data_IF_251489547606
#
_entry.id   IF_251489547606
#
_cell.length_a   1.000
_cell.length_b   1.000
_cell.length_c   1.000
_cell.angle_alpha   90.00
_cell.angle_beta   90.00
_cell.angle_gamma   90.00
#
_symmetry.space_group_name_H-M   'P 1'
#
loop_
_entity.id
_entity.type
_entity.pdbx_description
1 polymer ?
#
# COMPACT_ATOMS: atom_id res chain seq x y z
N UNK A 1 -25.31 1.03 20.17
CA UNK A 1 -24.41 -0.41 20.75
C UNK A 1 -23.52 -0.43 20.02
N UNK A 2 -21.99 -0.49 20.94
CA UNK A 2 -21.19 0.19 19.93
C UNK A 2 -20.29 -1.57 20.02
N UNK A 3 -19.59 -1.98 18.59
CA UNK A 3 -19.28 -3.16 18.71
C UNK A 3 -17.57 -2.93 18.09
N UNK A 4 -16.75 -3.97 18.66
CA UNK A 4 -15.19 -4.08 18.95
C UNK A 4 -14.79 -5.57 18.12
N UNK A 5 -13.82 -5.67 17.45
CA UNK A 5 -13.08 -6.30 16.67
C UNK A 5 -12.52 -7.28 17.47
N UNK A 6 -11.85 -6.32 18.72
CA UNK A 6 -11.29 -7.45 20.20
C UNK A 6 -11.88 -8.40 20.44
N UNK A 7 -13.43 -8.01 20.26
CA UNK A 7 -14.36 -8.25 21.33
C UNK A 7 -15.71 -8.80 20.45
N UNK A 8 -15.58 -9.86 19.10
CA UNK A 8 -16.55 -10.07 17.67
C UNK A 8 -17.80 -10.40 18.57
N UNK A 9 -18.19 -11.34 19.76
CA UNK A 9 -19.10 -11.68 20.61
C UNK A 9 -19.54 -10.83 21.85
N UNK A 10 -19.25 -9.89 21.44
CA UNK A 10 -19.75 -8.94 22.78
C UNK A 10 -20.25 -7.39 21.69
N UNK A 11 -21.31 -6.60 22.69
CA UNK A 11 -21.68 -5.27 22.43
C UNK A 11 -21.73 -4.60 23.54
N UNK A 12 -21.11 -3.11 23.32
CA UNK A 12 -21.15 -1.92 24.66
C UNK A 12 -22.13 -1.42 23.96
N UNK A 13 -22.89 -0.73 25.30
CA UNK A 13 -23.87 0.65 25.62
C UNK A 13 -23.17 1.70 25.46
N UNK A 14 -22.18 1.37 26.37
CA UNK A 14 -21.10 3.23 26.27
C UNK A 14 -19.84 3.04 25.98
N UNK A 15 -19.17 3.79 25.90
CA UNK A 15 -17.97 4.09 25.36
C UNK A 15 -17.09 4.17 26.71
N UNK A 16 -17.00 4.47 27.79
CA UNK A 16 -17.07 3.51 29.08
C UNK A 16 -16.82 2.17 29.59
N UNK A 17 -18.49 1.61 29.27
CA UNK A 17 -18.16 -0.17 28.91
C UNK A 17 -17.18 -0.60 28.29
N UNK A 18 -16.75 0.04 26.66
CA UNK A 18 -16.04 -0.20 25.86
C UNK A 18 -14.61 -0.46 26.75
N UNK A 19 -14.08 0.81 27.21
CA UNK A 19 -12.97 1.30 27.48
C UNK A 19 -12.74 0.36 28.99
N UNK A 20 -13.42 -0.01 29.77
CA UNK A 20 -13.16 -1.00 30.87
C UNK A 20 -12.91 -1.89 30.66
N UNK A 21 -13.54 -2.85 29.71
CA UNK A 21 -13.59 -4.15 28.59
C UNK A 21 -11.87 -4.36 27.89
N UNK A 22 -12.02 -3.00 27.14
CA UNK A 22 -10.04 -2.66 26.63
C UNK A 22 -9.60 -2.86 27.95
N UNK A 23 -9.40 -2.00 28.71
CA UNK A 23 -8.75 -2.01 30.10
C UNK A 23 -7.94 -3.49 30.20
N UNK A 24 -9.14 -4.43 31.09
CA UNK A 24 -9.70 -5.25 31.97
C UNK A 24 -8.76 -6.44 31.12
N UNK A 25 -8.94 -6.65 29.73
CA UNK A 25 -8.01 -7.29 28.83
C UNK A 25 -6.71 -7.03 28.00
N UNK A 26 -7.03 -5.75 28.30
CA UNK A 26 -5.07 -4.99 27.61
C UNK A 26 -4.18 -5.88 27.52
N UNK A 27 -3.51 -6.92 28.30
CA UNK A 27 -2.66 -7.53 28.07
C UNK A 27 -2.68 -9.10 27.71
N UNK A 28 -3.63 -9.28 27.42
CA UNK A 28 -4.48 -10.70 27.05
C UNK A 28 -4.26 -10.10 25.46
N UNK A 29 -5.43 -9.15 24.94
CA UNK A 29 -5.42 -8.77 23.47
C UNK A 29 -4.08 -8.40 23.07
N UNK A 30 -2.84 -8.15 23.92
CA UNK A 30 -1.46 -7.28 23.30
C UNK A 30 -0.73 -8.70 22.80
N UNK A 31 -1.22 -9.56 23.94
CA UNK A 31 -0.36 -11.16 23.99
C UNK A 31 -1.12 -12.18 22.51
N UNK A 32 -2.39 -11.98 22.32
CA UNK A 32 -2.44 -12.76 21.16
C UNK A 32 -2.10 -11.44 19.78
N UNK A 33 -2.60 -10.38 19.55
CA UNK A 33 -1.57 -9.20 18.70
C UNK A 33 -0.61 -9.77 18.24
N UNK A 34 0.45 -10.07 19.31
CA UNK A 34 2.18 -10.20 19.21
C UNK A 34 2.62 -11.76 18.96
N UNK A 35 1.10 -12.37 18.96
CA UNK A 35 1.62 -14.07 18.44
C UNK A 35 0.64 -14.07 16.98
N UNK A 36 -0.01 -13.48 16.58
CA UNK A 36 -0.24 -13.94 15.10
C UNK A 36 0.48 -13.21 14.19
N UNK A 37 0.75 -13.71 13.48
CA UNK A 37 1.57 -13.40 11.46
C UNK A 37 0.29 -12.73 10.91
N UNK A 38 0.24 -11.24 10.46
CA UNK A 38 -0.57 -10.57 9.99
C UNK A 38 -0.33 -10.95 8.72
N UNK A 39 -1.58 -11.02 7.92
CA UNK A 39 -1.28 -11.26 6.16
C UNK A 39 -2.18 -10.29 5.35
N UNK A 40 -1.94 -9.09 5.13
CA UNK A 40 -2.77 -8.17 4.41
C UNK A 40 -4.47 -7.98 5.17
N UNK A 41 -5.75 -7.94 4.59
CA UNK A 41 -7.24 -7.66 5.40
C UNK A 41 -7.47 -9.02 4.90
N UNK A 42 -7.98 -9.74 5.50
CA UNK A 42 -9.09 -11.02 5.60
C UNK A 42 -10.72 -10.34 6.71
N UNK A 43 -11.24 -9.37 5.79
CA UNK A 43 -12.92 -9.54 6.39
C UNK A 43 -14.00 -8.09 5.74
N UNK A 44 -14.07 -8.18 4.99
CA UNK A 44 -14.97 -7.73 3.74
C UNK A 44 -15.28 -6.33 4.44
N UNK A 45 -14.29 -4.88 4.19
CA UNK A 45 -14.80 -3.83 4.32
C UNK A 45 -14.67 -3.05 2.84
N UNK A 46 -15.86 -2.42 2.50
CA UNK A 46 -15.80 -1.93 1.23
C UNK A 46 -14.79 -0.77 1.21
N UNK A 47 -13.93 -0.68 0.17
CA UNK A 47 -12.27 0.03 -0.02
C UNK A 47 -13.92 1.12 -1.29
N UNK A 48 -13.81 2.14 -1.16
CA UNK A 48 -14.25 3.19 -2.39
C UNK A 48 -12.82 3.10 -3.22
N UNK A 49 -13.04 2.16 -3.90
CA UNK A 49 -11.73 2.04 -4.88
C UNK A 49 -12.18 2.95 -6.29
N UNK A 50 -11.97 4.47 -5.99
CA UNK A 50 -12.02 5.36 -6.78
C UNK A 50 -10.95 6.81 -6.69
N UNK A 51 -9.99 7.12 -7.37
CA UNK A 51 -9.67 8.45 -8.07
C UNK A 51 -8.12 8.51 -7.42
N UNK A 52 -7.25 7.96 -7.82
CA UNK A 52 -6.35 8.22 -7.53
C UNK A 52 -5.77 9.19 -8.93
N UNK A 53 -5.99 10.11 -9.32
CA UNK A 53 -5.98 11.24 -10.28
C UNK A 53 -5.63 12.40 -9.57
N UNK A 54 -4.64 12.01 -8.57
CA UNK A 54 -5.06 13.45 -7.41
C UNK A 54 -3.93 14.31 -7.48
N UNK A 55 -2.53 13.46 -8.13
CA UNK A 55 -1.07 14.44 -8.42
C UNK A 55 -0.65 14.24 -9.56
N UNK A 56 -0.53 14.96 -10.75
CA UNK A 56 0.08 14.32 -12.10
C UNK A 56 1.46 13.85 -11.79
N UNK A 57 1.91 12.78 -12.48
CA UNK A 57 2.56 11.79 -12.22
C UNK A 57 4.12 12.54 -12.09
N UNK A 58 4.01 13.99 -12.91
CA UNK A 58 5.22 14.84 -12.93
C UNK A 58 5.59 15.60 -11.60
N UNK A 59 4.81 15.50 -10.66
CA UNK A 59 4.90 16.57 -9.61
C UNK A 59 5.29 15.32 -8.13
N UNK A 60 4.73 14.05 -8.62
CA UNK A 60 4.86 12.63 -7.72
C UNK A 60 6.68 12.94 -7.63
N UNK A 61 7.48 13.12 -8.69
CA UNK A 61 8.92 12.78 -8.70
C UNK A 61 9.36 14.13 -8.06
N UNK A 62 8.79 15.16 -7.73
CA UNK A 62 9.43 16.29 -7.33
C UNK A 62 9.77 16.34 -5.69
N UNK A 63 8.28 15.92 -5.46
CA UNK A 63 7.76 15.89 -3.43
C UNK A 63 8.80 14.26 -2.97
N UNK A 64 9.09 13.28 -3.38
CA UNK A 64 8.96 12.09 -2.75
C UNK A 64 10.73 11.72 -3.01
N UNK A 65 11.46 10.48 -2.52
CA UNK A 65 12.36 9.71 -2.58
C UNK A 65 12.85 9.75 -4.54
N UNK A 66 14.63 10.18 -4.34
CA UNK A 66 15.08 10.21 -6.13
C UNK A 66 14.68 8.82 -6.44
N UNK A 67 13.81 8.61 -7.44
CA UNK A 67 13.04 7.90 -8.39
C UNK A 67 14.25 7.64 -9.23
N UNK A 68 14.56 6.82 -9.72
CA UNK A 68 15.48 5.90 -10.55
C UNK A 68 14.96 5.64 -12.15
N UNK A 69 15.56 5.76 -13.20
CA UNK A 69 14.82 5.12 -14.38
C UNK A 69 14.62 4.15 -14.70
N UNK A 70 13.27 2.97 -15.38
CA UNK A 70 13.51 1.78 -15.17
C UNK A 70 13.08 1.05 -14.01
N UNK A 71 12.79 1.57 -12.91
CA UNK A 71 12.85 0.99 -11.51
C UNK A 71 11.23 0.99 -11.21
N UNK A 72 10.50 0.74 -10.40
CA UNK A 72 9.25 0.57 -9.68
C UNK A 72 9.77 0.20 -8.28
N UNK A 73 8.50 1.30 -7.24
CA UNK A 73 8.71 1.52 -5.92
C UNK A 73 7.52 1.41 -5.28
N UNK A 74 7.43 0.05 -5.15
CA UNK A 74 6.35 -0.12 -4.40
C UNK A 74 6.27 0.30 -2.47
N UNK A 75 5.09 0.68 -2.16
CA UNK A 75 5.20 1.40 -1.00
C UNK A 75 4.25 0.62 -0.62
N UNK A 76 5.01 -0.20 0.66
CA UNK A 76 4.54 -1.50 1.42
C UNK A 76 3.68 -1.07 2.98
N UNK A 77 3.97 -0.19 3.75
CA UNK A 77 3.21 0.45 4.73
C UNK A 77 3.38 1.69 4.83
N UNK A 78 2.72 2.46 5.43
CA UNK A 78 3.07 4.04 5.76
C UNK A 78 2.84 4.17 7.37
N UNK A 79 3.30 5.09 7.86
CA UNK A 79 2.80 4.86 9.21
C UNK A 79 1.71 6.07 9.77
N UNK A 80 1.18 6.57 10.84
CA UNK A 80 0.34 7.69 11.51
C UNK A 80 -0.49 7.64 10.62
N UNK A 81 -1.77 6.45 10.73
CA UNK A 81 -2.44 6.14 9.97
C UNK A 81 -3.03 5.41 10.46
N UNK A 82 -4.57 5.32 11.14
CA UNK A 82 -5.03 4.55 11.98
C UNK A 82 -5.76 3.70 10.68
N UNK A 83 -5.62 2.04 10.69
CA UNK A 83 -5.47 0.76 9.36
C UNK A 83 -6.80 0.22 9.63
N UNK A 84 -7.11 -0.35 9.18
CA UNK A 84 -8.77 -1.06 8.93
C UNK A 84 -8.63 -2.77 10.11
N UNK A 85 -7.69 -2.43 11.21
CA UNK A 85 -7.72 -3.29 12.52
C UNK A 85 -7.71 -2.33 13.18
N UNK A 86 -8.09 -0.85 13.21
CA UNK A 86 -7.88 -0.06 14.66
C UNK A 86 -6.66 -0.45 15.13
N UNK A 87 -5.51 -0.40 14.22
CA UNK A 87 -4.07 -0.44 14.56
C UNK A 87 -3.17 0.50 13.59
N UNK A 88 -2.69 1.56 14.76
CA UNK A 88 -1.71 2.72 14.02
C UNK A 88 -0.27 1.85 14.33
N UNK A 89 0.15 2.42 13.01
CA UNK A 89 1.67 2.27 13.15
C UNK A 89 2.65 3.63 13.28
N UNK A 90 3.46 3.92 14.31
CA UNK A 90 4.53 4.90 14.59
C UNK A 90 5.96 4.89 13.47
N UNK A 91 6.56 6.02 13.17
CA UNK A 91 7.79 6.51 12.65
C UNK A 91 8.21 5.55 13.33
N UNK A 92 9.41 4.85 12.92
CA UNK A 92 10.69 3.95 13.43
C UNK A 92 10.15 2.51 13.59
N UNK A 93 9.05 2.16 13.56
CA UNK A 93 8.51 0.82 13.61
C UNK A 93 8.75 -0.33 12.56
N UNK A 94 9.80 -0.05 11.69
CA UNK A 94 10.22 -1.11 10.30
C UNK A 94 12.40 -0.45 11.04
N UNK A 95 12.62 -0.10 11.92
CA UNK A 95 14.19 0.47 11.74
C UNK A 95 14.88 -1.08 12.13
N UNK A 96 14.19 -2.08 13.33
CA UNK A 96 15.41 -3.54 13.56
C UNK A 96 15.20 -4.01 12.83
N UNK A 97 13.58 -4.14 11.55
CA UNK A 97 13.73 -5.33 11.10
C UNK A 97 14.02 -5.31 9.34
N UNK A 98 14.05 -4.17 9.07
CA UNK A 98 15.29 -3.13 7.99
C UNK A 98 16.41 -4.05 7.63
N UNK A 99 17.14 -3.80 8.36
CA UNK A 99 18.25 -3.83 9.01
C UNK A 99 18.05 -5.69 8.44
N UNK A 100 17.70 -6.39 9.55
CA UNK A 100 17.30 -7.84 9.97
C UNK A 100 16.85 -8.86 9.02
N UNK A 101 16.29 -7.74 7.83
CA UNK A 101 15.97 -8.59 6.67
C UNK A 101 16.47 -8.22 5.31
N UNK A 102 17.64 -7.77 5.33
CA UNK A 102 18.42 -7.17 4.44
C UNK A 102 18.74 -8.42 3.49
N UNK A 103 18.37 -8.30 2.17
CA UNK A 103 18.50 -8.95 0.78
C UNK A 103 17.80 -10.44 1.33
N UNK A 104 17.10 -10.77 1.91
CA UNK A 104 16.02 -11.64 2.81
C UNK A 104 15.00 -11.63 2.21
N UNK A 105 13.91 -10.43 1.71
CA UNK A 105 12.76 -10.38 1.25
C UNK A 105 12.42 -10.46 -0.09
N UNK A 106 11.13 -11.55 -0.07
CA UNK A 106 10.76 -11.96 -1.20
C UNK A 106 9.65 -10.39 -1.47
N UNK A 107 9.31 -10.05 -2.95
CA UNK A 107 8.64 -9.26 -3.05
C UNK A 107 7.16 -10.24 -4.04
N UNK A 108 5.80 -10.57 -3.31
CA UNK A 108 5.26 -11.72 -3.91
C UNK A 108 3.99 -11.30 -4.25
N UNK A 109 3.01 -11.58 -4.73
CA UNK A 109 1.48 -11.61 -4.81
C UNK A 109 0.79 -12.31 -3.34
N UNK A 110 -0.50 -11.74 -2.98
CA UNK A 110 -1.02 -11.79 -2.19
C UNK A 110 -0.84 -12.98 -1.02
N UNK A 111 0.89 -12.19 -0.56
CA UNK A 111 1.25 -13.26 0.70
C UNK A 111 1.78 -14.68 0.56
N UNK A 112 1.87 -15.05 -1.06
CA UNK A 112 2.11 -16.05 -1.34
C UNK A 112 3.24 -16.19 -1.19
N UNK A 113 3.84 -17.64 -0.63
CA UNK A 113 5.37 -17.90 -0.50
C UNK A 113 5.74 -19.20 -1.17
N UNK A 114 4.98 -18.84 -2.67
CA UNK A 114 5.43 -20.19 -3.86
C UNK A 114 6.50 -19.51 -4.94
N UNK A 115 6.98 -20.29 -5.59
CA UNK A 115 7.78 -19.78 -6.51
C UNK A 115 7.06 -19.15 -7.66
N UNK A 116 6.09 -19.30 -8.13
CA UNK A 116 4.79 -18.88 -8.64
C UNK A 116 4.56 -17.41 -8.61
N UNK A 117 3.93 -17.14 -7.16
CA UNK A 117 3.52 -16.03 -6.92
C UNK A 117 4.42 -14.72 -6.89
N UNK A 118 6.39 -15.54 -6.85
CA UNK A 118 7.09 -14.51 -6.80
C UNK A 118 7.05 -12.96 -7.83
N UNK A 119 7.27 -12.00 -7.71
CA UNK A 119 6.99 -10.74 -8.00
C UNK A 119 8.36 -10.32 -8.46
N UNK A 120 9.75 -10.34 -7.23
CA UNK A 120 11.12 -9.91 -7.35
C UNK A 120 11.65 -10.83 -6.28
N UNK A 121 12.87 -11.37 -6.50
CA UNK A 121 13.39 -12.08 -5.90
C UNK A 121 14.73 -11.31 -4.52
N UNK A 122 14.91 -11.74 -3.43
CA UNK A 122 15.63 -10.91 -2.12
C UNK A 122 16.79 -10.23 -3.43
N UNK A 123 17.73 -10.94 -3.98
CA UNK A 123 18.73 -9.85 -5.00
C UNK A 123 18.43 -8.57 -5.67
N UNK A 124 17.43 -9.22 -6.12
CA UNK A 124 16.73 -7.80 -6.87
C UNK A 124 15.73 -6.44 -5.98
N UNK A 125 15.52 -6.98 -4.57
CA UNK A 125 15.25 -5.63 -3.62
C UNK A 125 15.81 -5.23 -2.83
N UNK A 126 15.88 -4.19 -3.05
CA UNK A 126 16.14 -2.91 -1.64
C UNK A 126 15.19 -2.61 -1.22
N UNK A 127 15.33 -2.78 0.03
CA UNK A 127 14.18 -1.95 1.19
C UNK A 127 14.63 -1.09 1.39
N UNK A 128 13.95 0.04 1.86
CA UNK A 128 14.26 1.13 2.39
C UNK A 128 13.01 2.38 3.12
N UNK A 129 13.51 2.58 3.83
CA UNK A 129 12.23 3.75 4.96
C UNK A 129 12.64 5.13 4.79
N UNK A 130 11.64 5.84 4.55
CA UNK A 130 11.39 7.37 3.89
C UNK A 130 10.69 8.12 4.21
N UNK A 131 10.50 9.58 4.96
CA UNK A 131 9.61 10.09 5.26
C UNK A 131 9.12 10.39 3.60
N UNK A 132 8.07 10.72 3.84
CA UNK A 132 7.29 10.71 2.62
C UNK A 132 6.38 12.08 2.73
N UNK A 133 5.59 12.90 1.70
CA UNK A 133 4.75 13.88 2.39
C UNK A 133 3.37 12.83 2.29
N UNK A 134 2.30 12.95 2.50
CA UNK A 134 1.04 12.12 2.33
C UNK A 134 0.10 12.33 0.55
N UNK A 135 0.24 13.14 0.26
CA UNK A 135 0.56 13.82 -1.09
C UNK A 135 0.67 13.22 -2.19
N UNK A 136 2.03 12.59 -1.78
CA UNK A 136 3.17 11.35 -2.72
C UNK A 136 2.56 9.64 -2.17
N UNK A 137 1.92 9.52 -1.31
CA UNK A 137 1.44 8.64 -1.27
C UNK A 137 -0.16 8.33 -1.66
N UNK A 138 -0.44 9.55 -2.22
CA UNK A 138 -2.35 9.25 -2.90
C UNK A 138 -3.14 9.84 -1.64
N UNK A 139 -2.75 10.56 -0.43
CA UNK A 139 -3.90 11.28 0.70
C UNK A 139 -3.82 12.62 0.43
N UNK A 140 -4.64 13.20 0.79
CA UNK A 140 -5.13 14.41 1.12
C UNK A 140 -4.82 14.55 2.31
N UNK A 141 -3.24 14.59 3.62
CA UNK A 141 -3.30 14.78 4.51
C UNK A 141 -2.50 15.56 4.67
N UNK A 142 -2.15 16.65 5.86
CA UNK A 142 -0.87 17.60 6.06
C UNK A 142 0.40 17.15 6.28
N UNK A 143 1.62 17.48 5.95
CA UNK A 143 2.23 16.52 6.92
C UNK A 143 2.76 15.45 5.92
N UNK A 144 3.57 14.61 6.32
CA UNK A 144 4.57 13.36 6.33
C UNK A 144 3.95 12.07 6.81
N UNK A 145 4.14 11.19 6.41
CA UNK A 145 4.36 9.50 6.76
C UNK A 145 5.46 8.96 6.80
N UNK A 146 6.55 8.50 7.37
CA UNK A 146 7.12 6.88 7.17
C UNK A 146 6.99 6.19 6.32
N UNK A 147 7.12 5.85 5.47
CA UNK A 147 7.03 5.05 4.41
C UNK A 147 7.80 3.81 3.96
N UNK A 148 7.65 2.31 3.94
CA UNK A 148 8.46 1.16 4.06
C UNK A 148 8.28 1.20 2.69
N UNK A 149 9.45 0.98 1.54
CA UNK A 149 9.74 1.54 0.36
C UNK A 149 10.49 0.21 0.11
N UNK A 150 9.99 -0.85 -1.54
CA UNK A 150 11.15 -1.32 -2.04
C UNK A 150 11.60 -0.78 -3.33
N UNK A 151 12.92 -0.70 -3.49
CA UNK A 151 13.18 -0.10 -4.94
C UNK A 151 13.39 -1.38 -6.11
N UNK A 152 12.98 -1.26 -7.14
CA UNK A 152 13.21 -3.02 -8.19
C UNK A 152 13.17 -2.57 -9.21
N UNK A 153 14.30 -3.11 -9.75
CA UNK A 153 14.61 -2.77 -11.60
C UNK A 153 13.16 -3.27 -12.14
N UNK A 154 13.04 -2.59 -13.05
CA UNK A 154 11.24 -3.17 -13.81
C UNK A 154 11.77 -4.95 -14.69
N UNK A 155 13.34 -4.80 -14.93
CA UNK A 155 13.82 -6.05 -16.07
C UNK A 155 13.89 -7.17 -15.05
N UNK A 156 13.76 -7.14 -13.27
CA UNK A 156 13.61 -7.62 -12.85
C UNK A 156 12.69 -8.75 -11.85
N UNK A 157 11.56 -8.19 -12.36
CA UNK A 157 9.74 -8.39 -12.12
C UNK A 157 10.02 -9.86 -12.75
N UNK A 158 9.41 -10.83 -11.64
CA UNK A 158 9.21 -12.13 -12.57
C UNK A 158 7.74 -12.43 -12.94
N UNK A 159 6.70 -11.69 -12.49
CA UNK A 159 5.36 -12.32 -12.33
C UNK A 159 4.88 -11.97 -13.27
N UNK A 160 4.00 -12.80 -14.57
CA UNK A 160 3.72 -11.88 -15.77
C UNK A 160 2.52 -10.68 -15.12
N UNK A 161 1.65 -11.57 -14.37
CA UNK A 161 0.02 -10.66 -14.34
C UNK A 161 0.52 -9.20 -13.07
N UNK A 162 1.34 -9.33 -12.47
CA UNK A 162 2.00 -8.42 -12.08
C UNK A 162 2.69 -7.34 -12.19
N UNK A 163 3.26 -7.40 -13.86
CA UNK A 163 3.66 -6.51 -14.90
C UNK A 163 2.86 -5.83 -15.51
N UNK A 164 1.76 -6.95 -16.02
CA UNK A 164 1.06 -6.55 -16.80
C UNK A 164 0.03 -5.36 -15.86
N UNK A 165 -0.11 -5.45 -14.72
CA UNK A 165 -1.11 -5.17 -13.76
C UNK A 165 -0.21 -3.37 -13.47
N UNK A 166 1.65 -3.23 -13.34
CA UNK A 166 2.02 -2.11 -13.61
C UNK A 166 2.20 -1.14 -14.65
N UNK A 167 2.28 -2.05 -15.67
CA UNK A 167 2.48 -1.21 -17.03
C UNK A 167 1.16 -0.75 -17.27
N UNK A 168 0.09 -1.07 -16.93
CA UNK A 168 -1.38 -0.75 -17.14
C UNK A 168 -1.65 0.24 -16.24
N UNK A 169 -0.99 0.60 -15.08
CA UNK A 169 -1.05 1.29 -13.73
C UNK A 169 -2.83 0.82 -13.01
N UNK A 170 -2.72 -0.51 -13.16
CA UNK A 170 -4.12 -0.92 -12.57
C UNK A 170 -3.93 -0.78 -11.20
N UNK A 171 -5.42 -0.48 -10.50
CA UNK A 171 -5.44 0.10 -8.97
C UNK A 171 -5.17 -1.85 -7.84
N UNK A 172 -3.57 -1.49 -7.86
CA UNK A 172 -3.30 -2.31 -6.42
C UNK A 172 -2.38 -1.63 -5.90
N UNK A 173 -2.22 -2.57 -4.16
CA UNK A 173 -2.14 -1.99 -2.57
C UNK A 173 -1.27 -2.94 -2.36
N UNK A 174 -0.48 -2.88 -1.58
CA UNK A 174 0.62 -3.66 -1.02
C UNK A 174 0.46 -3.84 0.48
N UNK A 175 1.17 -4.67 1.05
CA UNK A 175 0.96 -5.29 2.43
C UNK A 175 2.45 -5.87 2.89
N UNK A 176 2.32 -5.38 4.24
CA UNK A 176 3.56 -6.48 4.60
C UNK A 176 2.87 -7.89 5.45
N UNK A 177 3.69 -8.99 5.45
CA UNK A 177 3.17 -9.71 6.05
C UNK A 177 4.37 -9.69 7.75
N UNK A 178 4.01 -9.76 8.60
CA UNK A 178 4.62 -8.98 9.89
C UNK A 178 3.61 -9.53 11.11
N UNK A 179 4.27 -9.42 12.48
CA UNK A 179 4.03 -9.66 13.58
C UNK A 179 4.41 -8.86 14.28
N UNK A 180 3.92 -7.66 15.25
CA UNK A 180 4.07 -6.79 16.52
C UNK A 180 5.09 -7.22 17.55
N UNK A 181 5.87 -6.62 18.01
CA UNK A 181 7.01 -6.69 18.78
C UNK A 181 6.72 -5.77 19.83
N UNK A 182 6.13 -4.55 19.56
CA UNK A 182 6.31 -3.43 20.79
C UNK A 182 4.83 -2.99 20.43
N UNK A 183 3.62 -2.97 21.40
CA UNK A 183 1.77 -2.64 20.71
C UNK A 183 1.50 -2.09 22.32
N UNK A 184 0.85 -1.14 22.47
CA UNK A 184 0.37 -0.31 23.30
C UNK A 184 -1.13 -0.15 23.37
N UNK A 185 -1.80 0.20 24.08
CA UNK A 185 -3.27 0.31 23.94
C UNK A 185 -3.05 2.15 24.13
N UNK A 186 -4.18 2.96 23.67
CA UNK A 186 -4.19 4.13 23.79
C UNK A 186 -6.22 4.41 24.52
N UNK A 187 -5.89 5.39 25.30
CA UNK A 187 -7.85 4.98 25.74
C UNK A 187 -7.94 6.35 25.79
N UNK A 188 -9.20 7.31 25.28
CA UNK A 188 -9.33 8.37 25.30
C UNK A 188 -10.83 8.68 26.58
N UNK A 189 -10.33 8.62 28.02
CA UNK A 189 -11.01 8.35 28.75
C UNK A 189 -10.55 8.98 29.54
N UNK A 190 -11.38 9.61 30.60
CA UNK A 190 -10.91 10.64 31.72
C UNK A 190 -10.95 9.83 33.13
N UNK A 191 -11.51 8.56 33.35
CA UNK A 191 -11.10 8.16 34.67
C UNK A 191 -10.01 7.32 34.82
N UNK A 192 -9.99 7.63 35.96
CA UNK A 192 -8.94 7.75 36.81
C UNK A 192 -7.84 6.18 36.36
N UNK A 193 -8.07 5.42 36.51
CA UNK A 193 -7.67 3.85 36.02
C UNK A 193 -7.21 3.77 34.48
N UNK A 194 -7.75 4.55 33.73
CA UNK A 194 -7.01 4.84 32.70
C UNK A 194 -6.27 5.79 32.44
N UNK A 195 -5.37 6.50 33.38
CA UNK A 195 -4.12 7.64 33.18
C UNK A 195 -3.26 7.27 32.49
N UNK A 196 -3.06 6.09 32.35
CA UNK A 196 -1.17 5.77 31.64
C UNK A 196 -1.93 5.86 30.17
N UNK A 197 -2.88 4.87 29.72
CA UNK A 197 -3.48 5.21 28.54
C UNK A 197 -4.12 6.48 27.87
N UNK A 198 -5.01 7.39 28.82
CA UNK A 198 -4.77 8.80 28.17
C UNK A 198 -3.66 9.18 27.97
N UNK A 199 -2.64 9.23 28.62
CA UNK A 199 -1.46 9.51 29.01
C UNK A 199 -1.03 9.30 27.50
N UNK A 200 -0.80 7.62 27.01
CA UNK A 200 -0.22 7.59 25.83
C UNK A 200 -0.88 8.15 24.41
N UNK A 201 -2.32 8.07 24.69
CA UNK A 201 -3.57 8.26 23.93
C UNK A 201 -3.04 10.00 23.34
N UNK A 202 -3.06 10.61 24.43
CA UNK A 202 -2.65 12.66 24.25
C UNK A 202 -0.92 12.83 23.72
N UNK A 203 -0.18 12.08 23.87
CA UNK A 203 1.14 12.11 23.53
C UNK A 203 1.23 11.57 22.05
N UNK A 204 0.43 11.01 21.28
CA UNK A 204 -0.07 10.31 20.13
C UNK A 204 -1.17 10.82 19.00
N UNK A 205 -1.99 11.36 19.80
CA UNK A 205 -3.26 10.96 18.45
C UNK A 205 -2.39 12.30 17.79
N UNK A 206 -1.93 13.50 18.05
CA UNK A 206 -1.64 14.56 17.05
C UNK A 206 -0.84 14.00 16.37
N UNK A 207 -0.47 12.99 15.79
CA UNK A 207 0.47 12.33 14.91
C UNK A 207 -0.06 12.16 13.68
N UNK A 208 -1.50 11.38 14.27
CA UNK A 208 -2.44 10.54 12.94
C UNK A 208 -3.29 11.79 12.61
N UNK A 209 -3.12 11.31 11.16
CA UNK A 209 -3.60 11.60 10.14
C UNK A 209 -5.11 12.07 9.61
N UNK A 210 -5.46 10.68 10.27
CA UNK A 210 -7.21 9.91 10.53
C UNK A 210 -7.36 10.52 11.38
N UNK A 211 -6.67 11.28 12.33
CA UNK A 211 -7.60 11.22 13.67
C UNK A 211 -8.55 11.31 14.63
N UNK A 212 -9.54 12.24 13.55
CA UNK A 212 -11.15 12.02 13.77
C UNK A 212 -12.03 10.76 13.97
N UNK A 213 -11.63 9.87 12.93
CA UNK A 213 -11.86 8.47 13.26
C UNK A 213 -11.18 7.47 14.61
N UNK A 214 -10.25 8.09 14.86
CA UNK A 214 -9.49 7.41 15.95
C UNK A 214 -10.36 8.27 17.40
N UNK A 215 -10.91 9.71 17.19
CA UNK A 215 -11.79 10.33 17.95
C UNK A 215 -13.04 10.03 18.28
N UNK A 216 -13.50 9.51 17.13
CA UNK A 216 -15.05 8.78 16.98
C UNK A 216 -14.83 7.39 17.73
N UNK A 217 -13.86 6.77 17.30
CA UNK A 217 -13.44 5.26 18.43
C UNK A 217 -13.45 5.60 19.95
N UNK A 218 -12.67 6.43 20.14
CA UNK A 218 -12.07 6.84 21.22
C UNK A 218 -10.90 5.64 22.18
N UNK A 219 -10.01 5.12 20.98
CA UNK A 219 -9.00 4.33 21.68
C UNK A 219 -8.25 3.79 20.46
N UNK A 220 -6.90 3.22 20.17
CA UNK A 220 -6.26 2.97 19.22
C UNK A 220 -5.57 1.75 19.77
N UNK A 221 -4.80 0.73 18.87
CA UNK A 221 -3.84 -0.04 19.22
C UNK A 221 -2.34 0.66 18.88
N UNK A 222 -1.38 1.41 19.23
CA UNK A 222 -0.24 2.16 18.58
C UNK A 222 0.80 1.06 18.85
N UNK A 223 1.11 0.84 17.50
CA UNK A 223 2.42 -0.37 17.11
C UNK A 223 3.89 0.68 17.30
N UNK A 224 4.80 0.13 17.87
CA UNK A 224 5.77 1.43 18.32
C UNK A 224 6.79 0.44 17.73
N UNK A 225 6.87 -0.95 17.05
CA UNK A 225 7.55 -2.34 16.36
C UNK A 225 7.04 -3.14 15.99
N UNK A 226 7.98 -3.36 14.72
CA UNK A 226 7.13 -4.87 14.24
C UNK A 226 8.30 -5.67 13.65
N UNK A 227 7.92 -7.01 13.27
CA UNK A 227 8.84 -7.54 12.21
C UNK A 227 8.11 -7.76 10.77
N UNK A 228 9.35 -7.56 10.13
CA UNK A 228 8.75 -8.27 8.63
C UNK A 228 9.23 -10.04 8.57
N UNK A 229 7.93 -10.56 7.91
CA UNK A 229 8.48 -11.58 7.92
C UNK A 229 8.28 -12.11 6.79
N UNK A 230 9.40 -12.66 5.96
CA UNK A 230 10.01 -12.76 4.98
C UNK A 230 9.86 -12.16 3.63
N UNK A 231 8.31 -11.68 3.69
CA UNK A 231 7.76 -10.98 2.31
C UNK A 231 7.02 -9.97 2.35
N UNK A 232 7.02 -8.98 1.66
CA UNK A 232 6.13 -7.83 1.52
C UNK A 232 5.24 -8.18 0.23
N UNK A 233 3.75 -7.73 -0.32
CA UNK A 233 3.20 -8.32 -1.12
C UNK A 233 2.69 -7.13 -2.03
N UNK A 234 2.78 -7.43 -3.33
CA UNK A 234 1.19 -6.94 -4.07
C UNK A 234 -0.04 -7.52 -3.68
N UNK A 235 -0.94 -6.95 -3.13
CA UNK A 235 -2.50 -7.41 -3.18
C UNK A 235 -3.69 -6.88 -3.87
N UNK A 236 -4.45 -6.64 -3.98
CA UNK A 236 -5.89 -6.13 -4.42
C UNK A 236 -6.18 -5.30 -3.26
N UNK A 237 -6.27 -5.56 -2.26
CA UNK A 237 -6.79 -4.50 -0.85
C UNK A 237 -6.04 -4.72 0.49
N UNK A 238 -5.41 -4.11 0.64
CA UNK A 238 -4.14 -3.70 2.10
C UNK A 238 -5.29 -3.82 2.85
N UNK A 239 -4.71 -3.80 4.61
CA UNK A 239 -5.41 -2.75 5.67
C UNK A 239 -4.91 -1.41 5.47
N UNK A 240 -3.75 -0.54 5.06
CA UNK A 240 -3.44 0.56 4.67
C UNK A 240 -3.40 0.47 3.48
N UNK A 241 -4.11 1.60 3.08
CA UNK A 241 -4.53 2.16 1.79
C UNK A 241 -3.74 3.45 1.01
N UNK A 242 -3.03 3.50 2.03
CA UNK A 242 -2.28 4.85 1.27
C UNK A 242 -0.26 3.46 0.72
N UNK A 243 -0.70 2.97 0.32
CA UNK A 243 0.42 2.01 -0.40
C UNK A 243 0.40 1.47 -1.78
N UNK A 244 0.91 2.83 -2.48
CA UNK A 244 0.64 2.61 -4.26
C UNK A 244 1.64 1.77 -4.79
N UNK A 245 1.98 1.58 -5.41
CA UNK A 245 3.37 1.96 -6.70
C UNK A 245 3.71 2.70 -6.94
N UNK A 246 4.63 3.51 -6.95
CA UNK A 246 5.46 4.30 -7.88
C UNK A 246 6.62 4.18 -9.12
N UNK A 247 6.31 5.05 -9.67
CA UNK A 247 7.96 4.85 -10.92
C UNK A 247 7.66 6.24 -11.79
N UNK A 248 9.43 6.26 -11.96
CA UNK A 248 9.46 7.04 -12.98
C UNK A 248 8.65 7.55 -14.50
N UNK A 249 8.09 8.52 -14.72
CA UNK A 249 7.41 8.28 -16.35
C UNK A 249 9.02 8.13 -17.05
N UNK A 250 8.84 7.26 -18.28
CA UNK A 250 9.53 6.59 -19.22
C UNK A 250 8.78 8.19 -20.25
N UNK A 251 8.80 8.79 -21.35
CA UNK A 251 8.41 10.05 -22.08
C UNK A 251 7.91 8.57 -22.99
N UNK A 252 6.38 8.52 -23.29
CA UNK A 252 6.09 7.54 -24.41
C UNK A 252 7.30 7.98 -25.76
N UNK A 253 8.03 7.23 -26.17
CA UNK A 253 8.83 7.41 -27.45
C UNK A 253 8.05 7.99 -28.52
N UNK A 254 8.47 9.40 -28.62
CA UNK A 254 7.71 10.15 -29.11
C UNK A 254 7.59 9.74 -30.89
N UNK A 255 6.23 9.56 -31.47
CA UNK A 255 6.27 8.48 -32.86
C UNK A 255 7.26 9.19 -34.00
N UNK A 256 7.02 10.48 -33.56
CA UNK A 256 8.04 11.27 -35.15
C UNK A 256 8.89 10.55 -34.84
N UNK A 257 9.65 9.33 -34.52
CA UNK A 257 10.98 8.77 -35.14
C UNK A 257 11.14 7.07 -35.60
N UNK A 258 9.67 6.81 -36.16
CA UNK A 258 9.71 6.28 -37.02
C UNK A 258 9.92 6.46 -38.14
N UNK A 259 11.09 6.47 -39.73
CA UNK A 259 11.63 6.80 -40.99
C UNK A 259 10.38 6.91 -41.39
N UNK A 260 9.70 8.35 -41.93
CA UNK A 260 8.74 8.64 -42.78
C UNK A 260 9.08 7.79 -43.84
N UNK A 261 8.15 6.42 -44.32
CA UNK A 261 8.09 6.07 -45.56
C UNK A 261 7.45 7.07 -46.59
N UNK A 262 8.20 7.39 -47.22
CA UNK A 262 6.99 8.31 -48.48
C UNK A 262 6.80 7.80 -48.62
N UNK A 263 5.12 7.79 -49.35
CA UNK A 263 4.41 7.07 -50.03
C UNK A 263 4.53 7.06 -51.55
N UNK A 264 5.42 6.28 -52.12
CA UNK A 264 5.80 6.37 -53.50
C UNK A 264 4.75 6.96 -54.56
N UNK A 265 5.61 7.80 -55.42
CA UNK A 265 4.57 8.47 -56.21
C UNK A 265 3.62 7.77 -57.06
N UNK A 266 2.37 7.87 -57.34
CA UNK A 266 1.59 6.89 -58.46
C UNK A 266 2.11 7.05 -59.58
N UNK A 267 2.17 6.32 -60.01
CA UNK A 267 2.21 6.20 -61.62
C UNK A 267 1.00 5.76 -62.16
N UNK A 268 0.83 6.70 -63.14
CA UNK A 268 -0.25 6.32 -64.28
C UNK A 268 -0.55 4.98 -64.85
N UNK A 269 -1.03 4.32 -63.82
CA UNK A 269 -1.74 2.85 -64.93
C UNK A 269 -3.22 3.00 -65.73
N UNK A 270 -3.56 3.04 -67.02
CA UNK A 270 -4.31 3.67 -67.59
C UNK A 270 -4.97 2.03 -67.75
N UNK A 271 -6.30 2.01 -67.26
CA UNK A 271 -7.13 0.93 -67.46
C UNK A 271 -7.76 0.73 -68.89
N UNK A 272 -7.44 -0.57 -69.27
CA UNK A 272 -8.66 -0.87 -70.34
C UNK A 272 -9.66 -1.95 -69.75
N UNK A 273 -10.69 -1.54 -70.14
CA UNK A 273 -12.06 -2.59 -69.64
C UNK A 273 -11.98 -3.08 -70.79
N UNK A 274 -12.02 -4.58 -70.96
CA UNK A 274 -12.64 -5.13 -71.74
C UNK A 274 -14.24 -5.41 -71.11
N UNK A 275 -15.39 -5.79 -72.18
CA UNK A 275 -16.72 -6.20 -71.94
C UNK A 275 -16.33 -7.34 -72.57
N UNK A 276 -17.07 -8.53 -71.97
CA UNK A 276 -17.57 -9.83 -72.76
C UNK A 276 -18.99 -10.19 -72.53
N UNK A 277 -19.77 -9.89 -72.98
CA UNK A 277 -21.30 -10.17 -72.86
C UNK A 277 -22.11 -11.76 -73.00
N UNK A 278 -22.24 -12.03 -71.70
CA UNK A 278 -22.67 -13.38 -71.55
C UNK A 278 -24.02 -14.41 -72.12
N UNK A 279 -24.61 -13.59 -73.15
CA UNK A 279 -25.42 -14.07 -74.35
C UNK A 279 -25.01 -14.47 -75.25
N UNK A 280 -23.82 -15.57 -75.52
CA UNK A 280 -23.49 -16.07 -76.70
C UNK A 280 -23.13 -17.64 -76.23
N UNK A 281 -23.53 -18.40 -76.70
CA UNK A 281 -23.92 -19.66 -76.10
C UNK A 281 -22.51 -20.43 -75.01
#
# INVERSE_FOLDING_TARGET
MIKCIDFPDQQFATKEELHTALRSNAEKIIALKTAEIYKSYQKGFAFDGFMLDRLPESEVGKIGPQMKDGFVYPVLSTTKYMDSHWDVHFDGVWDQSIKQQAGKLHYVVDHELKIASVIAWPGDVKAMVKSVPWSWVGKEYEGNTEALIFEIPKSKLKNAAAKEAIEEKRPVQHSVRMAYVKIKLAINSTAAENKEYKAYYDSRINEIANKEEVEELGYFWGVEEAKIVKECSMVLAGSNDATPIRQKLTEPANPATQPKIEPANPATQTKTTTFINPNLY
#
